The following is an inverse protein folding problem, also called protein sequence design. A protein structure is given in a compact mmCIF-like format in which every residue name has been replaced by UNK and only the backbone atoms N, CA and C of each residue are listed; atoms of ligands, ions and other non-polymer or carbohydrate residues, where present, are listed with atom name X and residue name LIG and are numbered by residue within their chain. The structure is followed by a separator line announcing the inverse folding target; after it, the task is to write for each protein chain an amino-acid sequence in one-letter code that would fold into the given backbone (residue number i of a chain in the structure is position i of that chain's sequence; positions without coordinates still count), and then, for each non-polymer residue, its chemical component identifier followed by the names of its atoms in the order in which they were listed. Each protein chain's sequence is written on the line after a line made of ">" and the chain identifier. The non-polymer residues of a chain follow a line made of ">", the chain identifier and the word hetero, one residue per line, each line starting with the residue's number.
data_IF_653409819586
#
_entry.id   IF_653409819586
#
_cell.length_a   1.000
_cell.length_b   1.000
_cell.length_c   1.000
_cell.angle_alpha   90.00
_cell.angle_beta   90.00
_cell.angle_gamma   90.00
#
_symmetry.space_group_name_H-M   'P 1'
#
loop_
_entity.id
_entity.type
_entity.pdbx_description
1 polymer ?
#
# COMPACT_ATOMS: atom_id res chain seq x y z
N UNK A 1 27.57 -12.37 12.27
CA UNK A 1 27.35 -10.97 12.78
C UNK A 1 25.94 -11.18 11.96
N UNK A 2 24.53 -11.23 12.52
CA UNK A 2 23.52 -11.52 11.82
C UNK A 2 22.78 -10.43 11.51
N UNK A 3 23.18 -10.23 10.42
CA UNK A 3 22.17 -8.78 9.78
C UNK A 3 21.21 -8.72 9.91
N UNK A 4 20.51 -7.56 11.02
CA UNK A 4 19.22 -7.66 11.11
C UNK A 4 18.35 -7.11 10.27
N UNK A 5 17.43 -7.29 9.61
CA UNK A 5 16.58 -6.73 8.65
C UNK A 5 15.29 -6.20 9.19
N UNK A 6 15.63 -4.85 9.10
CA UNK A 6 13.93 -3.88 9.06
C UNK A 6 13.08 -3.83 8.20
N UNK A 7 11.99 -3.78 8.48
CA UNK A 7 10.79 -3.06 7.86
C UNK A 7 10.40 -1.59 8.22
N UNK A 8 11.17 -1.02 7.72
CA UNK A 8 10.63 0.95 7.96
C UNK A 8 9.68 1.51 7.20
N UNK A 9 8.86 2.22 7.57
CA UNK A 9 8.03 3.19 6.75
C UNK A 9 8.43 4.49 7.32
N UNK A 10 8.50 4.63 6.06
CA UNK A 10 8.77 6.51 5.79
C UNK A 10 7.39 7.29 5.16
N UNK A 11 7.24 8.16 5.76
CA UNK A 11 6.07 9.06 5.28
C UNK A 11 7.02 9.74 4.50
N UNK A 12 6.04 10.06 2.70
CA UNK A 12 6.27 10.37 2.02
C UNK A 12 5.57 12.52 1.80
N UNK A 13 4.69 12.75 2.77
CA UNK A 13 4.64 13.92 3.07
C UNK A 13 4.43 13.98 4.82
N UNK A 14 4.24 15.13 4.75
CA UNK A 14 3.38 15.65 6.15
C UNK A 14 2.21 15.36 6.66
N UNK A 15 2.05 14.28 8.11
CA UNK A 15 1.03 13.69 8.26
C UNK A 15 0.49 14.74 9.38
N UNK A 16 -0.69 15.09 9.63
CA UNK A 16 -1.24 15.80 10.35
C UNK A 16 -2.22 14.25 11.49
N UNK A 17 -1.84 15.01 13.06
CA UNK A 17 -3.35 13.91 13.61
C UNK A 17 -4.60 14.09 12.50
N UNK A 18 -4.77 12.75 13.13
CA UNK A 18 -6.55 12.11 12.61
C UNK A 18 -6.14 11.31 11.14
N UNK A 19 -5.01 11.78 10.71
CA UNK A 19 -4.52 11.13 9.57
C UNK A 19 -4.64 9.39 9.15
N UNK A 20 -5.01 8.45 8.49
CA UNK A 20 -4.70 7.57 8.67
C UNK A 20 -3.27 7.42 7.53
N UNK A 21 -2.60 6.70 8.42
CA UNK A 21 -0.88 6.21 7.64
C UNK A 21 -1.38 5.08 6.54
N UNK A 22 -1.25 5.40 5.22
CA UNK A 22 -1.29 4.34 4.27
C UNK A 22 0.26 3.76 3.02
N UNK A 23 0.51 2.89 2.95
CA UNK A 23 1.46 2.41 2.13
C UNK A 23 0.87 1.59 1.53
N UNK A 24 1.95 1.37 -0.07
CA UNK A 24 2.06 0.45 -0.84
C UNK A 24 2.28 -0.93 -0.60
N UNK A 25 1.21 -2.12 -0.69
CA UNK A 25 1.53 -3.50 -0.25
C UNK A 25 2.32 -4.21 -1.58
N UNK A 26 2.34 -3.53 -3.07
CA UNK A 26 3.33 -3.80 -3.88
C UNK A 26 2.86 -5.64 -4.38
N UNK A 27 1.50 -5.65 -4.38
CA UNK A 27 0.81 -7.20 -4.75
C UNK A 27 0.77 -7.18 -6.27
N UNK A 28 1.24 -8.52 -7.05
CA UNK A 28 1.44 -8.27 -8.61
C UNK A 28 0.20 -7.80 -9.15
N UNK A 29 0.06 -7.06 -9.80
CA UNK A 29 -0.95 -6.27 -10.86
C UNK A 29 -1.13 -7.27 -11.83
N UNK A 30 -0.81 -8.11 -12.14
CA UNK A 30 -1.26 -9.62 -13.14
C UNK A 30 -1.54 -10.68 -13.00
N UNK A 31 -2.54 -10.67 -11.36
CA UNK A 31 -2.72 -11.48 -10.48
C UNK A 31 -4.52 -12.17 -12.19
N UNK A 32 -4.76 -13.55 -12.39
CA UNK A 32 -5.70 -13.38 -12.68
C UNK A 32 -7.54 -12.56 -12.25
N UNK A 33 -8.23 -12.21 -13.15
CA UNK A 33 -9.33 -11.25 -12.71
C UNK A 33 -9.98 -12.25 -11.21
N UNK A 34 -10.35 -13.05 -11.61
CA UNK A 34 -10.81 -13.91 -10.58
C UNK A 34 -10.70 -13.78 -9.25
N UNK A 35 -8.95 -14.02 -9.01
CA UNK A 35 -7.90 -12.74 -7.56
C UNK A 35 -8.33 -11.23 -7.50
N UNK A 36 -8.80 -10.93 -8.06
CA UNK A 36 -8.34 -9.87 -7.91
C UNK A 36 -9.09 -8.82 -6.57
N UNK A 37 -8.40 -8.11 -6.06
CA UNK A 37 -9.11 -7.39 -4.45
C UNK A 37 -9.28 -5.90 -5.05
N UNK A 38 -10.56 -5.74 -4.47
CA UNK A 38 -11.19 -4.28 -4.88
C UNK A 38 -10.77 -3.07 -3.92
N UNK A 39 -9.85 -2.24 -4.00
CA UNK A 39 -9.44 -1.05 -3.44
C UNK A 39 -10.48 -0.10 -2.72
N UNK A 40 -10.77 0.02 -1.77
CA UNK A 40 -11.66 0.92 -1.62
C UNK A 40 -10.84 2.24 -0.48
N UNK A 41 -9.94 2.69 -1.05
CA UNK A 41 -9.37 3.89 -0.28
C UNK A 41 -10.01 5.10 -0.90
N UNK A 42 -10.84 5.03 -1.71
CA UNK A 42 -11.51 6.27 -2.08
C UNK A 42 -10.48 7.08 -3.13
N UNK A 43 -9.46 7.13 -2.99
CA UNK A 43 -8.75 8.21 -3.32
C UNK A 43 -9.08 8.32 -5.20
N UNK A 44 -8.90 9.75 -5.23
CA UNK A 44 -9.11 10.35 -6.89
C UNK A 44 -8.09 9.33 -8.42
N UNK A 45 -7.26 9.15 -8.01
CA UNK A 45 -6.33 8.33 -8.53
C UNK A 45 -5.77 7.35 -8.07
N UNK A 46 -7.13 6.62 -7.56
CA UNK A 46 -6.92 4.98 -7.30
C UNK A 46 -6.84 3.69 -8.30
N UNK A 47 -5.66 3.36 -8.40
CA UNK A 47 -5.80 1.90 -9.41
C UNK A 47 -6.83 1.01 -9.21
N UNK A 48 -7.88 1.03 -8.35
CA UNK A 48 -9.12 0.23 -8.17
C UNK A 48 -8.84 -1.20 -7.52
N UNK A 49 -7.90 -1.73 -8.11
CA UNK A 49 -7.62 -3.33 -7.44
C UNK A 49 -5.94 -3.31 -6.51
N UNK A 50 -6.13 -3.63 -5.70
CA UNK A 50 -4.61 -4.04 -4.95
C UNK A 50 -4.01 -5.39 -5.63
N UNK A 51 -4.09 -5.80 -6.17
CA UNK A 51 -3.25 -6.81 -7.14
C UNK A 51 -3.86 -6.44 -8.71
#
# INVERSE_FOLDING_TARGET
>A
MNDESWIVLIAKTNVSAGDELTYDYLFDPNEPDEFKVLCLCKAPNCRKFMN
#
